data_IF_075331574929
#
_entry.id   IF_075331574929
#
_cell.length_a   1.000
_cell.length_b   1.000
_cell.length_c   1.000
_cell.angle_alpha   90.00
_cell.angle_beta   90.00
_cell.angle_gamma   90.00
#
_symmetry.space_group_name_H-M   'P 1'
#
loop_
_entity.id
_entity.type
_entity.pdbx_description
1 polymer ?
#
# COMPACT_ATOMS: atom_id res chain seq x y z
N UNK A 1 4.43 -14.18 -21.25
CA UNK A 1 3.28 -14.33 -20.16
C UNK A 1 3.46 -15.44 -19.04
N UNK A 2 2.67 -15.56 -17.93
CA UNK A 2 2.80 -16.43 -17.01
C UNK A 2 1.21 -16.91 -16.86
N UNK A 3 1.24 -18.17 -16.33
CA UNK A 3 -0.18 -18.26 -16.05
C UNK A 3 -0.02 -19.77 -14.84
N UNK A 4 -0.63 -19.09 -13.84
CA UNK A 4 -1.02 -19.56 -11.96
C UNK A 4 -2.18 -19.68 -12.24
N UNK A 5 -2.10 -21.24 -11.07
CA UNK A 5 -3.36 -22.04 -10.78
C UNK A 5 -3.32 -22.06 -8.98
N UNK A 6 -4.36 -21.38 -7.92
CA UNK A 6 -4.41 -21.72 -6.77
C UNK A 6 -5.81 -21.68 -6.30
N UNK A 7 -5.15 -23.06 -5.75
CA UNK A 7 -6.46 -24.24 -5.44
C UNK A 7 -7.29 -23.53 -3.87
N UNK A 8 -7.13 -22.12 -3.38
CA UNK A 8 -7.59 -21.11 -2.59
C UNK A 8 -9.26 -20.58 -3.40
N UNK A 9 -8.79 -20.24 -4.74
CA UNK A 9 -10.34 -19.77 -4.90
C UNK A 9 -11.25 -20.64 -6.20
N UNK A 10 -11.80 -20.74 -6.18
CA UNK A 10 -13.12 -21.69 -6.53
C UNK A 10 -12.82 -21.48 -7.81
N UNK A 11 -13.26 -22.96 -8.54
CA UNK A 11 -13.07 -23.23 -9.77
C UNK A 11 -12.47 -22.05 -11.56
N UNK A 12 -13.73 -21.29 -11.08
CA UNK A 12 -13.80 -19.81 -12.39
C UNK A 12 -12.74 -19.09 -12.03
N UNK A 13 -11.91 -18.96 -10.66
CA UNK A 13 -11.38 -18.10 -10.24
C UNK A 13 -9.66 -18.36 -10.26
N UNK A 14 -9.79 -19.32 -10.40
CA UNK A 14 -8.25 -20.48 -10.04
C UNK A 14 -7.23 -19.98 -10.26
N UNK A 15 -7.38 -19.68 -11.98
CA UNK A 15 -6.81 -19.26 -13.06
C UNK A 15 -6.32 -18.04 -13.03
N UNK A 16 -4.89 -17.34 -13.29
CA UNK A 16 -4.83 -16.19 -13.36
C UNK A 16 -3.76 -15.58 -14.55
N UNK A 17 -3.50 -15.08 -15.66
CA UNK A 17 -2.85 -14.97 -16.50
C UNK A 17 -2.32 -13.51 -16.01
N UNK A 18 -0.66 -13.18 -16.51
CA UNK A 18 0.08 -12.35 -16.48
C UNK A 18 1.08 -12.60 -17.40
N UNK A 19 0.69 -11.32 -18.36
CA UNK A 19 1.21 -10.92 -19.38
C UNK A 19 2.67 -9.67 -19.15
N UNK A 20 3.27 -10.45 -19.54
CA UNK A 20 4.57 -8.77 -19.81
C UNK A 20 5.27 -8.72 -20.56
N UNK A 21 6.32 -7.50 -21.00
CA UNK A 21 6.31 -7.14 -22.07
C UNK A 21 7.99 -6.39 -21.56
N UNK A 22 8.89 -6.47 -22.50
CA UNK A 22 10.31 -5.42 -22.38
C UNK A 22 10.87 -5.03 -23.28
N UNK A 23 11.11 -3.86 -23.60
CA UNK A 23 11.99 -3.49 -24.81
C UNK A 23 13.69 -2.55 -24.16
N UNK A 24 14.56 -2.86 -24.81
CA UNK A 24 15.73 -2.17 -24.68
C UNK A 24 16.66 -1.46 -25.68
N UNK A 25 17.03 -0.49 -25.88
CA UNK A 25 17.76 0.34 -27.18
C UNK A 25 19.06 1.09 -26.53
N UNK A 26 19.86 -0.07 -27.39
CA UNK A 26 21.36 0.92 -26.35
C UNK A 26 21.41 1.79 -27.33
N UNK A 27 21.41 2.90 -27.02
CA UNK A 27 21.27 4.13 -27.84
C UNK A 27 22.85 4.18 -28.21
N UNK A 28 23.94 4.42 -27.34
CA UNK A 28 25.01 4.26 -27.47
C UNK A 28 25.86 3.73 -28.72
N UNK A 29 24.99 2.37 -29.25
CA UNK A 29 25.73 1.36 -29.97
C UNK A 29 25.48 1.83 -31.69
N UNK A 30 24.18 3.17 -31.25
CA UNK A 30 24.08 3.46 -32.77
C UNK A 30 25.20 4.62 -33.33
N UNK A 31 25.04 4.73 -34.75
CA UNK A 31 26.16 5.02 -35.78
C UNK A 31 25.49 6.30 -35.68
N UNK A 32 24.62 7.13 -35.65
CA UNK A 32 24.87 8.76 -35.07
C UNK A 32 24.91 9.00 -33.46
N UNK A 33 25.54 8.13 -32.56
CA UNK A 33 26.45 8.41 -31.34
C UNK A 33 27.68 8.42 -31.71
N UNK A 34 28.49 8.15 -32.54
CA UNK A 34 29.58 7.64 -33.05
C UNK A 34 30.54 8.79 -32.45
N UNK A 35 30.48 9.97 -32.77
CA UNK A 35 31.18 11.13 -32.14
C UNK A 35 31.26 11.27 -30.51
N UNK A 36 30.09 10.08 -29.67
CA UNK A 36 30.01 10.14 -28.00
C UNK A 36 30.73 9.38 -27.71
N UNK A 37 32.06 8.39 -28.55
CA UNK A 37 32.05 7.29 -27.79
C UNK A 37 33.50 7.63 -27.25
N UNK A 38 33.96 8.87 -27.41
CA UNK A 38 35.02 9.48 -25.98
C UNK A 38 34.34 9.25 -24.93
N UNK A 39 33.49 9.97 -24.28
CA UNK A 39 33.11 10.18 -22.92
C UNK A 39 31.64 9.40 -22.78
N UNK A 40 30.87 9.07 -23.15
CA UNK A 40 29.46 8.19 -23.51
C UNK A 40 29.78 6.45 -23.82
N UNK A 41 30.32 6.10 -22.69
CA UNK A 41 30.65 4.73 -22.73
C UNK A 41 29.44 3.46 -22.97
N UNK A 42 27.82 3.81 -22.56
CA UNK A 42 26.57 3.36 -22.39
C UNK A 42 25.32 4.16 -22.42
N UNK A 43 24.62 4.18 -23.01
CA UNK A 43 23.26 5.25 -23.00
C UNK A 43 22.60 3.86 -23.41
N UNK A 44 21.85 3.37 -22.67
CA UNK A 44 20.75 2.29 -22.63
C UNK A 44 19.29 2.87 -21.87
N UNK A 45 18.52 3.10 -22.96
CA UNK A 45 16.64 3.41 -22.33
C UNK A 45 16.49 2.14 -22.54
N UNK A 46 15.20 1.47 -21.70
CA UNK A 46 14.50 0.92 -21.03
C UNK A 46 13.07 1.35 -20.35
N UNK A 47 11.89 0.32 -21.09
CA UNK A 47 10.53 0.33 -21.36
C UNK A 47 9.64 -1.35 -20.87
N UNK A 48 9.27 -1.39 -19.74
CA UNK A 48 8.70 -2.69 -19.46
C UNK A 48 7.32 -2.42 -18.73
N UNK A 49 6.61 -3.50 -19.12
CA UNK A 49 4.93 -3.79 -18.78
C UNK A 49 5.14 -4.99 -18.46
N UNK A 50 4.72 -5.41 -16.79
CA UNK A 50 3.79 -6.46 -16.73
C UNK A 50 2.67 -6.20 -15.55
N UNK A 51 2.07 -7.52 -15.37
CA UNK A 51 0.75 -7.91 -14.52
C UNK A 51 1.34 -8.93 -13.46
N UNK A 52 1.38 -8.26 -12.32
CA UNK A 52 1.49 -9.64 -11.53
C UNK A 52 0.53 -10.12 -10.58
N UNK A 53 0.25 -11.39 -10.44
CA UNK A 53 -1.01 -11.31 -9.12
C UNK A 53 -0.63 -12.18 -8.06
N UNK A 54 -1.20 -11.85 -7.01
CA UNK A 54 -1.09 -12.17 -5.76
C UNK A 54 -2.12 -12.50 -5.05
N UNK A 55 -2.18 -14.04 -4.00
CA UNK A 55 -3.32 -14.67 -3.58
C UNK A 55 -2.92 -14.32 -1.80
N UNK A 56 -1.61 -14.09 -1.26
CA UNK A 56 -1.43 -13.96 -0.07
C UNK A 56 -2.34 -14.32 1.07
N UNK A 57 -3.28 -13.04 0.90
CA UNK A 57 -4.34 -12.34 1.46
C UNK A 57 -5.24 -13.04 1.83
N UNK A 58 -5.81 -14.66 1.05
CA UNK A 58 -6.95 -15.94 0.97
C UNK A 58 -6.05 -16.93 1.55
N UNK A 59 -6.87 -17.10 3.03
CA UNK A 59 -6.71 -18.58 3.06
C UNK A 59 -6.86 -19.66 2.47
N UNK A 60 -6.70 -20.94 2.83
CA UNK A 60 -6.33 -22.22 2.41
C UNK A 60 -8.40 -22.37 1.97
N UNK A 61 -8.91 -21.98 3.03
CA UNK A 61 -10.83 -22.25 2.92
C UNK A 61 -11.17 -21.05 3.35
N UNK A 62 -10.88 -19.80 2.79
CA UNK A 62 -12.16 -19.01 3.08
C UNK A 62 -12.95 -18.96 1.50
N UNK A 63 -12.78 -19.36 0.87
CA UNK A 63 -13.98 -19.25 -0.24
C UNK A 63 -14.97 -20.74 -0.14
N UNK A 64 -14.59 -21.24 0.95
CA UNK A 64 -15.34 -22.32 1.45
C UNK A 64 -16.47 -22.14 3.01
N UNK A 65 -17.61 -22.61 2.69
CA UNK A 65 -18.14 -22.29 3.87
C UNK A 65 -18.23 -23.32 5.01
N UNK A 66 -17.27 -23.17 6.01
CA UNK A 66 -17.31 -24.16 6.66
C UNK A 66 -18.24 -23.96 8.13
N UNK A 67 -18.84 -25.11 8.78
CA UNK A 67 -19.30 -24.96 9.87
C UNK A 67 -18.47 -24.88 11.19
N UNK A 68 -18.32 -24.24 12.26
CA UNK A 68 -17.83 -24.10 13.69
C UNK A 68 -18.68 -24.68 14.22
N UNK A 69 -18.52 -25.32 15.55
CA UNK A 69 -19.63 -26.28 16.46
C UNK A 69 -18.66 -26.06 17.59
N UNK A 70 -18.20 -24.52 17.86
CA UNK A 70 -17.95 -23.54 19.34
C UNK A 70 -18.73 -22.76 19.65
N UNK A 71 -19.83 -22.82 19.31
CA UNK A 71 -21.13 -21.99 19.80
C UNK A 71 -21.87 -23.00 20.84
N UNK A 72 -21.85 -21.95 21.98
CA UNK A 72 -22.72 -22.14 23.02
C UNK A 72 -23.90 -21.40 23.36
N UNK A 73 -24.81 -21.94 23.15
CA UNK A 73 -26.25 -21.03 24.23
C UNK A 73 -26.74 -21.50 25.11
N UNK A 74 -27.66 -20.88 26.52
CA UNK A 74 -28.27 -21.51 27.17
C UNK A 74 -29.55 -21.49 26.41
N UNK A 75 -30.04 -22.63 26.87
CA UNK A 75 -31.66 -23.20 26.44
C UNK A 75 -32.03 -23.72 28.00
N UNK A 76 -32.76 -23.48 28.59
CA UNK A 76 -33.41 -23.52 29.96
C UNK A 76 -32.23 -24.36 30.48
N UNK A 77 -31.82 -23.18 31.05
CA UNK A 77 -30.42 -23.63 32.03
C UNK A 77 -29.16 -24.61 31.57
N UNK A 78 -29.79 -25.37 30.53
CA UNK A 78 -28.76 -26.18 30.04
C UNK A 78 -27.97 -25.61 29.25
N UNK A 79 -26.49 -25.64 28.46
CA UNK A 79 -25.56 -25.61 27.94
C UNK A 79 -25.80 -26.46 26.16
N UNK A 80 -26.26 -25.72 25.68
CA UNK A 80 -26.16 -26.53 24.33
C UNK A 80 -25.42 -26.21 23.27
N UNK A 81 -24.93 -26.65 22.64
CA UNK A 81 -24.01 -26.72 21.47
C UNK A 81 -24.84 -26.38 19.76
N UNK A 82 -24.07 -25.05 20.18
CA UNK A 82 -24.98 -24.37 18.49
C UNK A 82 -23.23 -24.46 17.37
N UNK A 83 -23.91 -24.16 16.52
CA UNK A 83 -23.26 -24.24 15.02
C UNK A 83 -23.59 -22.77 14.26
N UNK A 84 -22.16 -22.08 14.18
CA UNK A 84 -22.06 -20.96 13.22
C UNK A 84 -21.34 -21.08 12.10
N UNK A 85 -22.01 -20.43 11.13
CA UNK A 85 -20.96 -20.54 9.63
C UNK A 85 -20.23 -19.33 9.39
N UNK A 86 -19.12 -19.73 8.68
CA UNK A 86 -18.36 -18.31 8.19
C UNK A 86 -18.99 -17.44 6.79
N UNK A 87 -19.88 -16.77 7.10
CA UNK A 87 -19.84 -16.28 5.41
C UNK A 87 -18.71 -15.76 4.44
N UNK A 88 -18.90 -16.49 3.48
CA UNK A 88 -18.00 -16.52 2.25
C UNK A 88 -17.83 -15.64 0.94
N UNK A 89 -16.59 -15.54 0.27
CA UNK A 89 -16.89 -14.85 -0.67
C UNK A 89 -16.71 -16.07 -1.53
N UNK A 90 -17.96 -16.43 -3.06
CA UNK A 90 -17.30 -17.29 -3.59
C UNK A 90 -16.30 -16.98 -4.71
N UNK A 91 -16.44 -15.28 -5.14
CA UNK A 91 -16.23 -14.61 -6.05
C UNK A 91 -14.73 -14.08 -6.28
N UNK A 92 -13.83 -14.55 -5.28
CA UNK A 92 -12.48 -14.12 -4.30
C UNK A 92 -11.84 -14.63 -6.14
N UNK A 93 -10.96 -13.54 -6.22
CA UNK A 93 -10.19 -13.97 -7.19
C UNK A 93 -8.60 -13.24 -6.54
N UNK A 94 -7.39 -13.13 -7.80
CA UNK A 94 -6.34 -12.64 -7.67
C UNK A 94 -6.54 -10.97 -7.53
N UNK A 95 -5.49 -10.89 -6.29
CA UNK A 95 -5.24 -9.17 -6.32
C UNK A 95 -4.35 -9.18 -7.88
N UNK A 96 -4.35 -8.36 -8.36
CA UNK A 96 -3.61 -7.85 -9.31
C UNK A 96 -3.04 -6.04 -9.51
N UNK A 97 -1.50 -6.45 -10.00
CA UNK A 97 -0.94 -5.38 -9.98
C UNK A 97 -0.44 -5.04 -11.28
N UNK A 98 -0.54 -3.78 -12.11
CA UNK A 98 -0.22 -3.32 -13.23
C UNK A 98 1.07 -2.50 -13.26
N UNK A 99 2.06 -2.64 -13.69
CA UNK A 99 3.46 -1.95 -13.20
C UNK A 99 3.86 -1.53 -15.07
N UNK A 100 4.26 -0.68 -15.07
CA UNK A 100 4.84 0.37 -16.06
C UNK A 100 5.69 0.74 -15.39
N UNK A 101 7.16 0.76 -15.79
CA UNK A 101 8.25 0.91 -15.78
C UNK A 101 9.35 1.58 -17.17
N UNK A 102 9.87 2.96 -17.12
CA UNK A 102 10.97 3.60 -17.66
C UNK A 102 12.06 3.54 -17.05
N UNK A 103 13.47 3.02 -17.95
CA UNK A 103 14.66 3.35 -17.22
C UNK A 103 15.23 3.68 -17.90
N UNK A 104 16.27 4.13 -17.51
CA UNK A 104 17.77 4.52 -18.73
C UNK A 104 18.54 4.19 -17.21
N UNK A 105 20.25 3.96 -18.38
CA UNK A 105 21.41 3.29 -17.92
C UNK A 105 22.06 3.90 -18.68
N UNK A 106 22.80 5.02 -17.83
CA UNK A 106 24.11 5.45 -18.68
C UNK A 106 25.25 5.22 -18.14
N UNK A 107 26.78 5.33 -18.89
CA UNK A 107 28.05 5.13 -18.43
C UNK A 107 29.07 6.07 -18.80
N UNK A 108 29.95 6.85 -18.38
CA UNK A 108 30.69 7.99 -18.85
C UNK A 108 32.27 7.62 -18.53
N UNK A 109 33.32 8.25 -19.59
CA UNK A 109 35.06 8.28 -18.98
C UNK A 109 35.19 6.68 -19.00
N UNK A 110 34.37 5.54 -19.81
CA UNK A 110 34.56 3.95 -19.67
C UNK A 110 34.21 3.60 -18.36
N UNK A 111 33.22 4.23 -17.92
CA UNK A 111 31.89 3.32 -16.84
C UNK A 111 32.75 3.99 -15.66
N UNK A 112 33.53 5.07 -15.46
CA UNK A 112 33.93 5.48 -14.61
C UNK A 112 32.78 6.19 -13.39
N UNK A 113 32.26 6.86 -14.59
CA UNK A 113 30.67 7.30 -13.57
C UNK A 113 29.28 6.50 -14.54
N UNK A 114 29.01 5.83 -13.80
CA UNK A 114 27.95 4.79 -14.34
C UNK A 114 26.51 4.91 -13.48
N UNK A 115 25.12 4.83 -13.97
CA UNK A 115 23.73 4.59 -13.11
C UNK A 115 22.82 4.60 -14.20
N UNK A 116 21.94 4.54 -12.78
CA UNK A 116 20.75 3.92 -13.82
C UNK A 116 19.45 5.06 -12.93
N UNK A 117 18.39 5.43 -13.96
CA UNK A 117 17.33 6.31 -13.27
C UNK A 117 16.26 5.34 -13.89
N UNK A 118 15.27 5.35 -12.94
CA UNK A 118 13.89 4.72 -13.14
C UNK A 118 12.57 4.65 -12.62
N UNK A 119 11.63 4.87 -13.33
CA UNK A 119 10.44 5.72 -13.17
C UNK A 119 9.21 4.72 -13.44
N UNK A 120 8.55 4.87 -12.53
CA UNK A 120 7.51 3.41 -12.22
C UNK A 120 6.16 3.69 -11.97
N UNK A 121 5.26 3.28 -12.18
CA UNK A 121 4.21 3.63 -11.68
C UNK A 121 3.08 1.69 -11.78
N UNK A 122 3.04 1.82 -10.55
CA UNK A 122 2.33 0.67 -10.37
C UNK A 122 1.02 0.67 -9.62
N UNK A 123 -0.25 0.33 -10.29
CA UNK A 123 -1.39 -0.07 -9.67
C UNK A 123 -1.99 -1.38 -9.25
N UNK A 124 -2.48 -1.24 -8.22
CA UNK A 124 -3.15 -2.48 -7.77
C UNK A 124 -4.49 -2.22 -7.60
N UNK A 125 -4.77 -3.11 -8.16
CA UNK A 125 -6.57 -3.49 -7.68
C UNK A 125 -7.05 -4.83 -7.23
N UNK A 126 -8.35 -4.97 -7.05
CA UNK A 126 -8.73 -6.12 -6.57
C UNK A 126 -8.36 -6.45 -5.39
N UNK A 127 -7.72 -5.82 -4.63
CA UNK A 127 -7.06 -6.08 -3.16
C UNK A 127 -7.73 -6.67 -2.21
N UNK A 128 -7.62 -7.43 -1.68
CA UNK A 128 -8.51 -8.35 -0.46
C UNK A 128 -8.53 -7.76 0.36
N UNK A 129 -9.98 -7.39 0.90
CA UNK A 129 -10.06 -6.54 2.34
C UNK A 129 -11.12 -7.01 3.25
N UNK A 130 -11.06 -7.15 4.25
CA UNK A 130 -12.05 -7.56 4.87
C UNK A 130 -13.46 -5.70 5.26
N UNK A 131 -14.21 -6.56 4.60
CA UNK A 131 -15.65 -5.43 4.34
C UNK A 131 -16.59 -6.36 5.65
N UNK A 132 -16.90 -5.10 6.60
CA UNK A 132 -17.81 -5.33 7.58
C UNK A 132 -19.50 -6.02 7.06
N UNK A 133 -20.23 -6.67 7.16
CA UNK A 133 -21.46 -7.37 7.29
C UNK A 133 -22.07 -7.08 8.28
N UNK A 134 -23.51 -6.35 7.67
CA UNK A 134 -24.67 -6.25 8.75
C UNK A 134 -25.18 -7.55 9.68
N UNK A 135 -25.00 -7.34 11.22
CA UNK A 135 -25.24 -8.53 11.48
C UNK A 135 -26.48 -9.27 11.54
N UNK A 136 -28.07 -9.14 10.84
CA UNK A 136 -28.58 -9.11 9.98
C UNK A 136 -28.54 -10.47 9.05
N UNK A 137 -27.22 -10.74 8.31
CA UNK A 137 -26.93 -11.85 7.68
C UNK A 137 -26.52 -12.61 8.12
N UNK A 138 -26.52 -12.98 9.99
CA UNK A 138 -25.92 -13.90 10.55
C UNK A 138 -24.98 -14.35 10.82
N UNK A 139 -23.73 -13.74 10.10
CA UNK A 139 -22.23 -13.97 10.24
C UNK A 139 -21.78 -13.76 11.21
N UNK A 140 -20.82 -14.45 12.08
CA UNK A 140 -20.27 -15.01 13.45
C UNK A 140 -19.08 -13.80 13.42
N UNK A 141 -18.57 -13.69 11.91
CA UNK A 141 -17.12 -13.08 11.71
C UNK A 141 -17.71 -11.50 11.95
N UNK A 142 -18.91 -11.00 11.63
CA UNK A 142 -19.12 -9.56 10.65
C UNK A 142 -18.47 -9.00 9.85
N UNK A 143 -17.57 -9.83 8.84
CA UNK A 143 -16.85 -9.80 8.33
C UNK A 143 -16.61 -10.50 7.01
N UNK A 144 -16.84 -10.00 5.58
CA UNK A 144 -16.44 -10.99 4.59
C UNK A 144 -15.01 -10.43 3.75
N UNK A 145 -14.45 -11.62 3.60
CA UNK A 145 -13.00 -10.80 2.43
C UNK A 145 -13.56 -10.51 1.13
N UNK A 146 -13.40 -9.30 0.39
CA UNK A 146 -13.85 -9.32 -1.12
C UNK A 146 -12.75 -8.41 -1.57
N UNK A 147 -12.46 -8.35 -3.05
CA UNK A 147 -11.76 -8.21 -3.98
C UNK A 147 -12.24 -6.41 -3.98
N UNK A 148 -11.73 -5.27 -3.14
CA UNK A 148 -12.66 -4.20 -3.15
C UNK A 148 -11.54 -2.76 -3.05
N UNK A 149 -10.16 -3.16 -3.20
CA UNK A 149 -9.49 -1.91 -2.67
C UNK A 149 -8.94 -1.70 -4.18
N UNK A 150 -7.87 -0.30 -4.14
CA UNK A 150 -7.12 0.19 -4.72
C UNK A 150 -6.44 1.03 -4.77
N UNK A 151 -4.88 0.62 -4.52
CA UNK A 151 -3.74 1.24 -4.14
C UNK A 151 -2.99 1.78 -5.91
N UNK A 152 -2.44 3.11 -5.82
CA UNK A 152 -1.32 3.32 -6.76
C UNK A 152 -0.11 3.65 -6.51
N UNK A 153 1.05 3.42 -6.75
CA UNK A 153 2.47 3.35 -5.91
C UNK A 153 3.01 3.82 -7.33
N UNK A 154 3.94 5.15 -7.44
CA UNK A 154 4.60 5.72 -8.35
C UNK A 154 6.01 6.50 -7.62
N UNK A 155 6.71 6.37 -8.35
CA UNK A 155 8.17 6.63 -8.12
C UNK A 155 9.40 6.72 -8.74
N UNK A 156 10.67 7.49 -7.99
CA UNK A 156 11.83 7.55 -9.11
C UNK A 156 12.80 6.83 -8.10
N UNK A 157 13.78 6.16 -8.67
CA UNK A 157 14.96 5.41 -8.40
C UNK A 157 16.09 6.30 -9.40
N UNK A 158 17.24 6.39 -8.14
CA UNK A 158 18.14 6.97 -8.62
C UNK A 158 19.85 6.08 -8.40
N UNK A 159 20.56 5.39 -9.06
CA UNK A 159 21.90 4.96 -8.20
C UNK A 159 23.06 5.79 -9.56
N UNK A 160 23.90 5.93 -8.73
CA UNK A 160 24.58 6.52 -9.35
C UNK A 160 26.37 5.97 -8.65
N UNK A 161 27.41 5.23 -9.15
CA UNK A 161 28.08 4.93 -8.95
C UNK A 161 29.45 5.48 -9.58
N UNK A 162 29.97 6.27 -8.82
CA UNK A 162 31.31 6.62 -9.54
C UNK A 162 32.92 6.35 -8.76
N UNK A 163 33.83 5.90 -9.75
CA UNK A 163 35.13 5.80 -9.48
C UNK A 163 36.10 7.02 -9.62
N UNK A 164 36.22 7.13 -8.79
CA UNK A 164 36.95 8.76 -8.09
C UNK A 164 38.18 8.69 -8.26
N UNK A 165 39.13 7.83 -7.16
CA UNK A 165 40.76 7.14 -7.40
C UNK A 165 40.99 6.18 -7.97
N UNK A 166 42.05 5.62 -8.79
CA UNK A 166 42.47 4.49 -9.18
C UNK A 166 43.25 4.57 -9.26
N UNK A 167 44.41 4.32 -8.14
CA UNK A 167 46.03 4.11 -8.56
C UNK A 167 46.32 2.63 -8.25
N UNK A 168 47.81 2.15 -7.95
CA UNK A 168 48.35 1.29 -7.45
C UNK A 168 48.02 0.72 -6.36
N UNK A 169 47.77 2.08 -5.31
CA UNK A 169 48.15 1.89 -3.92
C UNK A 169 46.88 2.41 -3.12
N UNK A 170 45.22 3.26 -4.11
CA UNK A 170 44.38 3.98 -3.85
C UNK A 170 43.52 3.19 -4.50
N UNK A 171 42.50 2.99 -4.19
CA UNK A 171 40.73 2.98 -4.64
C UNK A 171 40.20 3.80 -3.93
N UNK A 172 39.44 4.42 -4.55
CA UNK A 172 38.19 5.04 -4.10
C UNK A 172 37.16 4.80 -5.08
N UNK A 173 36.33 4.55 -3.98
CA UNK A 173 34.74 4.50 -5.11
C UNK A 173 33.70 5.12 -4.43
N UNK A 174 32.60 5.44 -4.71
CA UNK A 174 31.17 6.22 -4.42
C UNK A 174 30.32 5.21 -4.82
N UNK A 175 29.05 5.06 -4.04
CA UNK A 175 28.17 4.45 -4.62
C UNK A 175 27.03 5.59 -3.72
N UNK A 176 26.02 5.80 -4.47
CA UNK A 176 24.72 7.10 -3.78
C UNK A 176 23.47 6.43 -4.65
N UNK A 177 22.70 6.17 -3.78
CA UNK A 177 21.10 5.65 -4.33
C UNK A 177 20.00 6.91 -3.67
N UNK A 178 19.20 7.10 -4.52
CA UNK A 178 18.04 7.62 -3.83
C UNK A 178 16.47 7.09 -4.80
N UNK A 179 15.47 6.98 -3.92
CA UNK A 179 14.52 6.52 -3.92
C UNK A 179 13.36 7.46 -3.48
N UNK A 180 12.56 7.60 -3.88
CA UNK A 180 11.38 8.48 -3.33
C UNK A 180 9.58 7.44 -3.96
N UNK A 181 8.86 7.06 -3.55
CA UNK A 181 7.71 6.22 -3.79
C UNK A 181 6.64 6.97 -2.95
N UNK A 182 5.16 7.39 -4.05
CA UNK A 182 4.05 8.13 -3.49
C UNK A 182 3.53 6.86 -3.18
N UNK A 183 2.49 6.81 -2.21
CA UNK A 183 1.70 5.80 -2.18
C UNK A 183 0.53 6.22 -2.56
N UNK A 184 -0.59 6.01 -2.79
CA UNK A 184 -2.12 6.67 -2.97
C UNK A 184 -3.12 5.44 -3.42
N UNK A 185 -4.09 5.97 -1.98
CA UNK A 185 -5.35 4.94 -2.05
C UNK A 185 -6.03 5.63 -2.95
N UNK A 186 -6.67 4.87 -4.06
CA UNK A 186 -7.96 5.36 -4.92
C UNK A 186 -9.21 4.40 -4.66
N UNK A 187 -9.54 3.40 -4.07
CA UNK A 187 -10.51 3.16 -3.83
C UNK A 187 -10.71 2.07 -2.37
N UNK A 188 -11.64 2.08 -1.43
CA UNK A 188 -11.86 1.20 -0.53
C UNK A 188 -13.19 0.91 -0.92
N UNK A 189 -13.29 -0.61 -0.11
CA UNK A 189 -14.87 -1.02 0.22
C UNK A 189 -15.09 -0.97 -1.00
N UNK A 190 -14.71 -1.14 -2.49
CA UNK A 190 -15.15 -0.59 -3.71
C UNK A 190 -15.90 0.64 -3.91
N UNK A 191 -15.83 1.42 -3.04
CA UNK A 191 -16.33 2.93 -2.76
C UNK A 191 -15.07 4.03 -2.56
N UNK A 192 -15.30 5.40 -2.35
CA UNK A 192 -14.50 6.47 -2.53
C UNK A 192 -14.67 6.87 -0.43
N UNK A 193 -15.25 6.53 -0.05
CA UNK A 193 -15.70 6.73 1.23
C UNK A 193 -14.03 6.17 2.43
N UNK A 194 -13.48 6.96 3.53
CA UNK A 194 -12.30 7.09 3.92
C UNK A 194 -12.39 5.92 4.75
N UNK A 195 -12.47 5.00 5.60
CA UNK A 195 -11.95 4.12 6.69
C UNK A 195 -11.19 5.06 7.49
N UNK A 196 -12.00 5.58 8.73
CA UNK A 196 -11.45 6.46 9.76
C UNK A 196 -10.80 5.63 10.47
N UNK A 197 -11.49 4.44 11.15
CA UNK A 197 -10.82 3.41 11.71
C UNK A 197 -10.12 2.67 11.54
N UNK A 198 -9.71 2.38 10.38
CA UNK A 198 -8.56 1.96 9.85
C UNK A 198 -7.26 3.09 9.99
N UNK A 199 -7.75 4.33 9.30
CA UNK A 199 -6.73 5.76 9.17
C UNK A 199 -6.48 5.32 7.87
N UNK A 200 -7.46 4.89 7.07
CA UNK A 200 -7.26 5.21 5.64
C UNK A 200 -8.28 5.68 5.25
N UNK A 201 -7.77 7.08 3.92
CA UNK A 201 -7.80 8.15 3.38
C UNK A 201 -8.01 7.76 1.59
N UNK A 202 -9.26 8.10 1.41
CA UNK A 202 -8.68 8.54 0.08
C UNK A 202 -7.79 9.44 -0.54
N UNK A 203 -6.80 9.21 -1.45
CA UNK A 203 -6.06 10.22 -1.95
C UNK A 203 -4.81 10.35 -0.94
N UNK A 204 -4.95 9.85 0.03
CA UNK A 204 -3.44 9.87 0.81
C UNK A 204 -2.53 8.43 1.00
N UNK A 205 -1.77 8.57 1.27
CA UNK A 205 -0.57 7.21 1.81
C UNK A 205 -1.45 5.91 2.62
N UNK A 206 -1.40 5.04 2.41
CA UNK A 206 -1.53 3.90 3.34
C UNK A 206 -1.16 3.86 4.77
N UNK A 207 0.10 4.72 4.96
CA UNK A 207 0.95 4.89 6.39
C UNK A 207 0.84 6.25 6.48
N UNK A 208 -0.31 7.08 6.68
CA UNK A 208 -0.79 8.14 6.89
C UNK A 208 -0.54 8.40 8.54
N UNK A 209 0.24 9.59 8.89
CA UNK A 209 0.10 9.40 10.20
C UNK A 209 -1.77 10.34 10.74
N UNK A 210 -2.07 9.37 11.50
CA UNK A 210 -3.18 10.07 11.78
C UNK A 210 -4.17 10.36 13.44
N UNK A 211 -4.34 11.43 13.54
CA UNK A 211 -4.46 11.20 15.28
C UNK A 211 -4.59 12.81 15.70
N UNK A 212 -4.43 12.75 16.91
CA UNK A 212 -4.89 14.12 17.94
C UNK A 212 -3.21 14.76 17.77
N UNK A 213 -3.93 16.46 17.33
CA UNK A 213 -2.96 17.71 17.81
C UNK A 213 -2.17 17.88 19.16
N UNK A 214 -1.51 17.80 19.82
CA UNK A 214 -1.26 18.11 21.24
C UNK A 214 -0.68 19.42 21.19
N UNK A 215 -1.41 20.42 22.36
CA UNK A 215 -1.70 21.48 22.16
C UNK A 215 -0.95 21.94 23.94
N UNK A 216 -0.17 20.61 24.39
CA UNK A 216 0.14 21.29 25.78
C UNK A 216 -0.64 20.50 26.61
N UNK A 217 0.07 20.61 28.11
CA UNK A 217 -1.02 19.97 29.15
C UNK A 217 -2.06 21.86 29.38
N UNK A 218 -3.29 21.42 30.09
CA UNK A 218 -3.75 22.23 30.82
C UNK A 218 -4.10 23.03 32.11
N UNK A 219 -3.25 24.22 32.01
CA UNK A 219 -3.15 24.62 32.63
C UNK A 219 -4.45 25.24 34.01
N UNK A 220 -4.59 25.44 35.15
CA UNK A 220 -5.23 25.78 35.82
C UNK A 220 -6.43 26.88 35.48
N UNK A 221 -5.96 27.92 35.03
CA UNK A 221 -6.34 28.86 34.36
C UNK A 221 -7.25 28.51 33.11
N UNK A 222 -6.36 27.45 32.73
CA UNK A 222 -7.10 27.14 31.36
C UNK A 222 -8.26 26.72 31.40
N UNK A 223 -8.48 25.98 32.48
CA UNK A 223 -9.11 24.50 32.61
C UNK A 223 -10.68 25.49 33.11
N UNK A 224 -10.47 26.25 34.04
CA UNK A 224 -11.29 27.46 34.11
C UNK A 224 -12.17 28.44 33.24
N UNK A 225 -11.09 28.55 32.07
CA UNK A 225 -11.74 29.22 30.75
C UNK A 225 -12.21 28.47 29.90
N UNK A 226 -12.29 27.11 29.65
CA UNK A 226 -12.37 25.79 29.22
C UNK A 226 -14.49 25.78 30.28
N UNK A 227 -14.19 25.62 31.31
CA UNK A 227 -15.65 25.39 31.81
C UNK A 227 -16.25 25.82 32.04
N UNK A 228 -15.77 27.61 31.35
CA UNK A 228 -17.07 28.38 31.97
C UNK A 228 -17.74 29.22 30.24
N UNK A 229 -16.50 28.52 29.07
CA UNK A 229 -16.79 28.83 27.96
C UNK A 229 -18.30 27.99 27.04
N UNK A 230 -19.28 28.55 27.16
CA UNK A 230 -20.65 27.68 26.91
C UNK A 230 -20.34 27.38 25.16
N UNK A 231 -19.40 27.69 24.34
CA UNK A 231 -19.27 27.48 23.16
C UNK A 231 -18.24 25.53 22.81
N UNK A 232 -17.37 25.68 24.01
CA UNK A 232 -16.58 24.67 24.23
C UNK A 232 -17.57 23.26 25.16
N UNK A 233 -18.17 22.22 23.90
CA UNK A 233 -18.55 20.73 24.59
C UNK A 233 -17.26 19.99 25.25
N UNK A 234 -16.19 19.86 24.59
CA UNK A 234 -15.20 19.14 25.78
C UNK A 234 -14.81 19.79 26.30
N UNK A 235 -14.36 19.77 27.18
CA UNK A 235 -14.13 20.34 28.80
C UNK A 235 -12.52 19.72 28.79
N UNK A 236 -11.25 20.17 29.02
CA UNK A 236 -10.42 20.11 29.43
C UNK A 236 -10.02 20.47 30.94
N UNK A 237 -9.51 19.27 31.98
CA UNK A 237 -9.03 19.34 33.39
C UNK A 237 -7.33 19.84 33.45
N UNK A 238 -7.20 20.52 34.66
CA UNK A 238 -6.13 20.91 35.07
C UNK A 238 -5.17 19.86 34.74
N UNK A 239 -3.64 19.47 34.45
CA UNK A 239 -3.43 18.47 34.26
C UNK A 239 -3.59 17.46 33.01
N UNK A 240 -4.75 17.72 32.52
CA UNK A 240 -4.77 17.00 31.17
C UNK A 240 -4.15 17.55 29.73
N UNK A 241 -4.20 16.65 28.53
CA UNK A 241 -3.48 17.23 27.73
C UNK A 241 -4.79 17.96 26.57
N UNK A 242 -4.15 18.87 26.23
CA UNK A 242 -5.26 19.73 25.10
C UNK A 242 -4.81 19.10 24.06
N UNK A 243 -6.24 19.15 23.23
CA UNK A 243 -6.26 18.52 21.66
C UNK A 243 -6.56 19.76 21.14
N UNK A 244 -5.65 20.00 20.14
CA UNK A 244 -6.37 20.92 19.13
C UNK A 244 -8.07 20.64 18.34
N UNK A 245 -8.66 21.76 18.57
CA UNK A 245 -10.06 21.63 17.74
C UNK A 245 -9.59 22.33 16.47
N UNK A 246 -9.72 21.37 15.24
CA UNK A 246 -9.20 21.77 13.82
C UNK A 246 -10.34 22.31 13.45
N UNK A 247 -12.10 22.00 13.68
CA UNK A 247 -13.04 22.94 13.11
C UNK A 247 -13.59 24.14 14.20
N UNK A 248 -13.39 24.34 15.04
CA UNK A 248 -13.36 25.45 16.31
C UNK A 248 -15.11 24.70 16.29
N UNK A 249 -15.62 23.93 16.06
CA UNK A 249 -16.66 24.02 17.16
C UNK A 249 -17.45 23.20 18.49
N UNK A 250 -15.84 23.35 18.82
CA UNK A 250 -15.69 23.33 20.35
C UNK A 250 -15.60 21.76 20.86
N UNK A 251 -15.69 20.71 19.63
CA UNK A 251 -15.55 19.19 20.80
C UNK A 251 -14.92 18.63 19.57
N UNK A 252 -13.94 17.85 20.22
CA UNK A 252 -12.99 17.19 20.21
C UNK A 252 -13.57 15.49 19.49
N UNK A 253 -13.57 15.53 18.27
CA UNK A 253 -13.68 14.35 17.24
C UNK A 253 -13.36 13.57 16.01
#
# INVERSE_FOLDING_TARGET
SRWDGSSKFQKENRWGMFPSAALAWRISEENFMESTRNWLSNLKLRASFGVTGNNAGVGPYDTQALANIKYYYNYGGTVANGFGYTMINPDLTWEKTVEFNVGLDFGLFNNRINGTIDLYNKNSSDLLMEMQTPFELGSYTGAIISNVGKVNNKGIEIQLNTLNVQTKDWNWETSFSFARNINTIKELNGGKEDLVGNKWFIGQPIDVVYGYKYMGVCTREEAQAFANDPNMKTKFYEGEMKIYDKDGNGEIN
#
